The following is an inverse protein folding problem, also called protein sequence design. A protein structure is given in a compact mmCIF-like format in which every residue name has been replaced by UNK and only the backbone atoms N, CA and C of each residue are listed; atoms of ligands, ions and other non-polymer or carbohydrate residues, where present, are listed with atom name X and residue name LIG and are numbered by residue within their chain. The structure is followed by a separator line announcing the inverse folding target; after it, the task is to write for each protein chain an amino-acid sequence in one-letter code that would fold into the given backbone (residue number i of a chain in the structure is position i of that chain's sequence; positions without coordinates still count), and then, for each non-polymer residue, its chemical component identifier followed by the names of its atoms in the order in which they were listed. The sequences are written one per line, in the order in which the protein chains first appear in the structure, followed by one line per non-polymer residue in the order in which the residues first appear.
data_IF_485422597411
#
_entry.id   IF_485422597411
#
_cell.length_a   1.000
_cell.length_b   1.000
_cell.length_c   1.000
_cell.angle_alpha   90.00
_cell.angle_beta   90.00
_cell.angle_gamma   90.00
#
_symmetry.space_group_name_H-M   'P 1'
#
loop_
_entity.id
_entity.type
_entity.pdbx_description
1 polymer ?
#
# COMPACT_ATOMS: atom_id res chain seq x y z
N UNK A 1 -17.61 -13.82 34.18
CA UNK A 1 -16.47 -13.58 33.00
C UNK A 1 -15.17 -14.90 32.58
N UNK A 2 -15.66 -15.72 32.11
CA UNK A 2 -14.77 -16.81 31.84
C UNK A 2 -13.25 -16.57 31.60
N UNK A 3 -12.44 -16.64 31.88
CA UNK A 3 -11.05 -16.49 31.51
C UNK A 3 -10.67 -18.05 30.52
N UNK A 4 -10.87 -17.80 29.29
CA UNK A 4 -10.37 -18.53 28.11
C UNK A 4 -8.99 -18.53 27.99
N UNK A 5 -7.83 -19.74 28.27
CA UNK A 5 -6.65 -19.38 28.32
C UNK A 5 -6.08 -19.08 27.10
N UNK A 6 -5.43 -18.26 26.71
CA UNK A 6 -4.93 -17.68 25.09
C UNK A 6 -3.31 -18.53 24.80
N UNK A 7 -3.69 -19.63 23.87
CA UNK A 7 -2.40 -20.73 23.90
C UNK A 7 -1.71 -19.55 23.03
N UNK A 8 -0.84 -19.49 23.35
CA UNK A 8 0.54 -18.34 22.16
C UNK A 8 1.61 -20.16 22.26
N UNK A 9 1.27 -20.38 20.74
CA UNK A 9 1.49 -21.08 19.94
C UNK A 9 3.59 -20.58 19.66
N UNK A 10 4.38 -22.06 20.09
CA UNK A 10 5.64 -21.21 20.00
C UNK A 10 6.65 -21.38 18.58
N UNK A 11 5.22 -21.58 17.74
CA UNK A 11 5.64 -21.15 16.00
C UNK A 11 4.89 -19.47 16.09
N UNK A 12 6.16 -18.63 15.98
CA UNK A 12 5.86 -17.03 15.80
C UNK A 12 4.67 -16.76 14.38
N UNK A 13 4.57 -16.01 13.91
CA UNK A 13 3.37 -15.79 12.98
C UNK A 13 4.30 -16.24 11.54
N UNK A 14 3.78 -16.82 10.98
CA UNK A 14 4.40 -17.16 9.53
C UNK A 14 5.10 -15.73 8.87
N UNK A 15 6.57 -16.05 8.33
CA UNK A 15 7.43 -14.95 7.70
C UNK A 15 6.15 -14.38 6.97
N UNK A 16 6.53 -13.14 7.16
CA UNK A 16 6.07 -12.12 6.04
C UNK A 16 6.55 -11.66 5.13
N UNK A 17 6.38 -12.64 3.57
CA UNK A 17 7.65 -12.34 2.52
C UNK A 17 7.03 -11.07 1.88
N UNK A 18 6.98 -10.17 2.01
CA UNK A 18 6.68 -9.01 0.88
C UNK A 18 7.23 -9.38 -0.26
N UNK A 19 6.47 -9.84 -1.65
CA UNK A 19 6.80 -9.99 -2.81
C UNK A 19 7.85 -8.87 -3.65
N UNK A 20 8.64 -9.03 -3.81
CA UNK A 20 9.59 -7.61 -4.58
C UNK A 20 8.93 -7.70 -5.64
N UNK A 21 9.22 -6.38 -6.35
CA UNK A 21 7.93 -5.38 -6.97
C UNK A 21 9.24 -5.94 -8.49
N UNK A 22 8.74 -6.22 -9.40
CA UNK A 22 9.36 -6.64 -10.42
C UNK A 22 9.99 -5.32 -10.99
N UNK A 23 10.87 -5.43 -11.65
CA UNK A 23 11.76 -4.37 -12.67
C UNK A 23 10.56 -3.68 -13.75
N UNK A 24 9.63 -4.30 -13.74
CA UNK A 24 8.54 -4.14 -15.28
C UNK A 24 7.65 -3.25 -14.80
N UNK A 25 7.25 -3.40 -13.47
CA UNK A 25 6.30 -2.88 -12.43
C UNK A 25 6.56 -1.53 -12.03
N UNK A 26 7.75 -1.58 -11.65
CA UNK A 26 8.53 -0.11 -11.35
C UNK A 26 8.75 0.79 -12.25
N UNK A 27 9.28 0.26 -13.70
CA UNK A 27 9.46 0.58 -15.14
C UNK A 27 8.12 1.14 -15.02
N UNK A 28 6.98 0.63 -15.27
CA UNK A 28 5.58 1.10 -15.52
C UNK A 28 5.10 2.49 -14.63
N UNK A 29 5.15 1.82 -13.17
CA UNK A 29 5.12 3.21 -12.45
C UNK A 29 5.85 4.78 -12.74
N UNK A 30 7.29 4.52 -13.29
CA UNK A 30 8.25 5.55 -13.18
C UNK A 30 7.43 6.57 -14.44
N UNK A 31 7.60 5.67 -15.82
CA UNK A 31 6.51 6.30 -16.41
C UNK A 31 5.32 6.53 -16.38
N UNK A 32 4.41 5.74 -15.57
CA UNK A 32 2.87 6.87 -15.21
C UNK A 32 3.27 8.26 -14.26
N UNK A 33 4.45 7.88 -13.59
CA UNK A 33 4.97 9.67 -12.45
C UNK A 33 5.66 10.48 -13.66
N UNK A 34 5.91 10.17 -14.34
CA UNK A 34 6.70 11.23 -15.46
C UNK A 34 5.36 11.61 -16.46
N UNK A 35 4.20 11.71 -15.87
CA UNK A 35 2.71 12.03 -16.91
C UNK A 35 2.81 13.87 -16.36
N UNK A 36 2.31 14.38 -17.17
CA UNK A 36 1.97 15.58 -17.20
C UNK A 36 0.54 15.43 -15.27
N UNK A 37 0.70 16.53 -14.56
CA UNK A 37 -0.06 16.56 -13.07
C UNK A 37 -1.21 16.11 -13.45
N UNK A 38 -1.95 16.43 -14.14
CA UNK A 38 -3.24 16.48 -14.45
C UNK A 38 -4.02 15.05 -15.26
N UNK A 39 -3.10 14.27 -15.33
CA UNK A 39 -3.79 12.78 -16.08
C UNK A 39 -2.64 11.86 -15.33
N UNK A 40 -1.38 12.29 -14.15
CA UNK A 40 -0.67 11.21 -13.44
C UNK A 40 -1.49 10.52 -12.67
N UNK A 41 -2.29 11.09 -11.96
CA UNK A 41 -3.26 10.07 -10.82
C UNK A 41 -3.85 9.11 -11.53
N UNK A 42 -4.58 9.41 -13.01
CA UNK A 42 -5.13 8.34 -13.85
C UNK A 42 -4.09 7.56 -14.43
N UNK A 43 -3.31 7.73 -15.06
CA UNK A 43 -1.61 6.88 -15.53
C UNK A 43 -1.31 6.22 -14.48
N UNK A 44 -1.17 6.50 -13.10
CA UNK A 44 -1.23 5.20 -11.99
C UNK A 44 -2.25 4.50 -12.04
N UNK A 45 -3.41 4.58 -11.72
CA UNK A 45 -4.53 3.91 -11.88
C UNK A 45 -4.87 2.79 -12.95
N UNK A 46 -4.33 3.56 -14.31
CA UNK A 46 -3.94 2.08 -15.60
C UNK A 46 -3.24 1.42 -15.03
N UNK A 47 -1.92 1.48 -14.58
CA UNK A 47 -1.12 0.48 -13.68
C UNK A 47 -2.03 -0.27 -12.77
N UNK A 48 -2.36 0.27 -11.87
CA UNK A 48 -2.83 -0.59 -10.83
C UNK A 48 -4.15 -1.81 -11.66
N UNK A 49 -4.75 -1.16 -12.10
CA UNK A 49 -6.05 -1.96 -12.17
C UNK A 49 -5.28 -3.42 -13.22
N UNK A 50 -4.21 -2.97 -14.14
CA UNK A 50 -3.42 -3.93 -14.93
C UNK A 50 -3.20 -5.25 -13.38
N UNK A 51 -2.56 -4.59 -12.70
CA UNK A 51 -1.60 -5.27 -11.67
C UNK A 51 -2.37 -4.70 -10.47
N UNK A 52 -3.12 -5.39 -9.53
CA UNK A 52 -4.35 -5.22 -8.38
C UNK A 52 -3.67 -5.48 -7.35
N UNK A 53 -2.26 -6.23 -7.36
CA UNK A 53 -1.48 -6.24 -5.92
C UNK A 53 -0.18 -5.79 -5.98
N UNK A 54 -0.36 -4.43 -6.59
CA UNK A 54 1.04 -3.94 -6.58
C UNK A 54 0.43 -3.08 -5.15
N UNK A 55 1.49 -3.09 -4.31
CA UNK A 55 1.20 -2.41 -3.18
C UNK A 55 1.59 -0.47 -3.70
N UNK A 56 2.94 -0.67 -3.63
CA UNK A 56 3.35 0.47 -4.06
C UNK A 56 2.24 1.51 -5.04
N UNK A 57 1.64 1.17 -5.88
CA UNK A 57 0.82 1.93 -7.07
C UNK A 57 -0.38 2.00 -6.30
N UNK A 58 -0.60 1.10 -5.14
CA UNK A 58 -2.11 1.94 -4.39
C UNK A 58 -1.41 2.61 -3.38
N UNK A 59 -0.53 2.79 -2.58
CA UNK A 59 0.29 3.97 -1.70
C UNK A 59 0.28 5.39 -2.73
N UNK A 60 0.77 5.38 -3.96
CA UNK A 60 0.97 6.35 -5.21
C UNK A 60 -0.53 6.65 -4.87
N UNK A 61 -1.67 6.04 -5.73
CA UNK A 61 -2.84 6.76 -6.09
C UNK A 61 -3.18 6.96 -4.81
N UNK A 62 -3.18 7.28 -3.46
CA UNK A 62 -3.30 7.46 -2.14
C UNK A 62 -2.07 9.30 -2.34
N UNK A 63 -1.50 9.31 -2.36
CA UNK A 63 -0.39 9.97 -2.31
C UNK A 63 -0.97 11.33 -3.33
N UNK A 64 -1.33 11.26 -4.64
CA UNK A 64 -1.89 11.87 -5.63
C UNK A 64 -3.16 12.04 -5.66
N UNK A 65 -4.30 11.09 -4.42
CA UNK A 65 -5.53 11.62 -4.58
C UNK A 65 -5.65 13.18 -3.86
N UNK A 66 -6.98 13.69 -3.75
CA UNK A 66 -7.25 14.69 -2.94
C UNK A 66 -7.56 14.43 -1.49
N UNK A 67 -7.17 15.20 -0.38
CA UNK A 67 -7.10 14.23 0.82
C UNK A 67 -8.58 14.05 1.13
N UNK A 68 -8.79 13.08 1.81
CA UNK A 68 -10.53 12.89 1.83
C UNK A 68 -11.10 10.94 1.50
N UNK A 69 -11.71 10.91 1.29
CA UNK A 69 -12.13 9.21 0.71
C UNK A 69 -11.53 9.04 -0.54
N UNK A 70 -10.91 9.25 -1.38
CA UNK A 70 -10.49 8.36 -2.40
C UNK A 70 -8.80 8.11 -1.94
N UNK A 71 -8.26 9.24 -1.71
CA UNK A 71 -7.08 8.47 -0.82
C UNK A 71 -7.25 7.49 0.30
N UNK A 72 -8.11 7.78 1.31
CA UNK A 72 -8.28 6.67 2.28
C UNK A 72 -8.42 4.89 1.65
N UNK A 73 -9.57 5.70 0.85
CA UNK A 73 -9.87 4.21 -0.10
C UNK A 73 -8.67 3.30 -0.86
N UNK A 74 -7.82 4.61 -1.41
CA UNK A 74 -6.85 3.81 -2.11
C UNK A 74 -5.53 2.98 -1.45
N UNK A 75 -5.38 3.93 0.00
CA UNK A 75 -4.66 2.78 0.76
C UNK A 75 -5.30 2.15 1.46
N UNK A 76 -6.68 1.65 1.98
CA UNK A 76 -7.30 0.51 2.45
C UNK A 76 -7.68 -0.63 1.46
N UNK A 77 -7.45 0.04 0.09
CA UNK A 77 -7.24 -1.22 -0.39
C UNK A 77 -6.02 -1.79 -0.78
N UNK A 78 -5.15 -0.89 -0.71
CA UNK A 78 -3.88 -1.60 -1.09
C UNK A 78 -3.57 -2.33 0.37
N UNK A 79 -4.36 -1.83 1.32
CA UNK A 79 -3.73 -3.16 2.43
C UNK A 79 -4.40 -4.10 2.84
N UNK A 80 -5.99 -4.35 2.19
CA UNK A 80 -6.34 -5.51 2.15
C UNK A 80 -5.88 -6.32 0.74
N UNK A 81 -5.49 -5.70 -0.43
CA UNK A 81 -4.85 -6.69 -1.45
C UNK A 81 -3.32 -6.96 -1.11
N UNK A 82 -2.55 -6.32 -0.37
CA UNK A 82 -1.27 -6.65 0.54
C UNK A 82 -1.47 -7.71 1.76
N UNK A 83 -2.82 -8.50 2.16
CA UNK A 83 -3.17 -8.80 3.26
C UNK A 83 -2.81 -10.49 2.82
N UNK A 84 -1.88 -10.98 1.90
CA UNK A 84 -1.29 -12.05 1.96
C UNK A 84 0.32 -12.23 2.48
N UNK A 85 0.12 -10.78 3.35
CA UNK A 85 1.36 -10.31 3.92
C UNK A 85 0.65 -10.20 5.12
N UNK A 86 0.98 -10.75 6.35
CA UNK A 86 0.83 -10.83 7.86
C UNK A 86 0.93 -9.25 8.10
N UNK A 87 0.33 -8.48 8.32
CA UNK A 87 0.18 -7.07 8.70
C UNK A 87 0.93 -6.73 9.99
N UNK A 88 1.78 -6.16 9.87
CA UNK A 88 2.26 -5.41 11.09
C UNK A 88 3.49 -4.09 11.24
N UNK A 89 4.01 -4.25 10.25
CA UNK A 89 4.99 -3.06 9.45
C UNK A 89 4.42 -2.35 8.66
N UNK A 90 3.62 -2.64 7.45
CA UNK A 90 3.37 -1.75 6.51
C UNK A 90 2.60 -0.14 6.60
N UNK A 91 2.13 0.04 7.99
CA UNK A 91 2.09 1.47 8.44
C UNK A 91 3.13 2.15 8.55
N UNK A 92 3.96 1.75 9.39
CA UNK A 92 5.09 2.39 9.62
C UNK A 92 6.25 3.28 8.59
N UNK A 93 5.95 2.48 7.39
CA UNK A 93 7.02 3.08 6.64
C UNK A 93 6.28 4.67 6.29
N UNK A 94 5.14 4.24 5.47
CA UNK A 94 4.52 5.23 4.76
C UNK A 94 3.58 6.35 5.78
N UNK A 95 2.77 6.16 6.89
CA UNK A 95 2.24 6.98 7.94
C UNK A 95 3.19 8.12 8.44
N UNK A 96 4.73 8.33 8.28
CA UNK A 96 5.58 8.82 8.70
C UNK A 96 5.72 10.48 7.97
N UNK A 97 5.62 9.52 6.60
CA UNK A 97 5.80 10.79 5.40
C UNK A 97 4.47 11.59 5.37
N UNK A 98 3.28 11.45 5.32
CA UNK A 98 1.86 12.04 5.49
C UNK A 98 1.89 12.93 6.49
N UNK A 99 2.38 13.22 7.91
CA UNK A 99 2.42 13.91 8.72
C UNK A 99 3.92 14.49 9.22
N UNK A 100 4.75 15.03 8.40
CA UNK A 100 6.25 15.40 8.35
C UNK A 100 6.13 16.86 8.14
N UNK A 101 5.20 17.45 7.91
CA UNK A 101 5.53 18.76 7.00
C UNK A 101 4.19 19.24 7.58
N UNK A 102 4.04 19.36 8.62
CA UNK A 102 3.11 20.59 9.21
C UNK A 102 3.12 20.52 10.66
N UNK A 103 4.61 21.36 10.97
CA UNK A 103 4.75 22.32 12.38
C UNK A 103 5.67 23.05 12.22
#
# INVERSE_FOLDING_TARGET
MSDQPVHLSASGPPETIIPQITGELRLALDAALATPIDIRRRAVCDVVAKHPTFLEGWATIGDLSEPGIDAYMAYRVGYHRGSGYVASEFLAGFGIRAMGERI
#
